data_IF_999260892643
#
_entry.id   IF_999260892643
#
_cell.length_a   1.000
_cell.length_b   1.000
_cell.length_c   1.000
_cell.angle_alpha   90.00
_cell.angle_beta   90.00
_cell.angle_gamma   90.00
#
_symmetry.space_group_name_H-M   'P 1'
#
loop_
_entity.id
_entity.type
_entity.pdbx_description
1 polymer ?
#
# COMPACT_ATOMS: atom_id res chain seq x y z
N UNK A 1 -6.74 -10.42 -4.33
CA UNK A 1 -6.43 -8.87 -5.14
C UNK A 1 -7.73 -7.72 -5.23
N UNK A 2 -8.90 -8.47 -5.43
CA UNK A 2 -10.20 -7.56 -5.89
C UNK A 2 -10.96 -6.47 -4.99
N UNK A 3 -11.19 -6.39 -3.72
CA UNK A 3 -11.97 -5.84 -3.02
C UNK A 3 -11.50 -4.66 -2.65
N UNK A 4 -10.29 -4.19 -1.97
CA UNK A 4 -9.44 -2.68 -1.80
C UNK A 4 -9.45 -1.89 -3.27
N UNK A 5 -9.12 -2.39 -4.20
CA UNK A 5 -8.73 -1.77 -5.75
C UNK A 5 -10.84 -1.36 -6.29
N UNK A 6 -10.78 -2.59 -5.62
CA UNK A 6 -13.02 -2.46 -6.39
C UNK A 6 -13.28 -0.83 -5.24
N UNK A 7 -12.94 -1.35 -4.03
CA UNK A 7 -13.32 0.35 -3.14
C UNK A 7 -12.93 1.68 -3.78
N UNK A 8 -11.50 1.74 -3.95
CA UNK A 8 -11.29 3.00 -4.49
C UNK A 8 -11.63 3.61 -5.69
N UNK A 9 -11.71 1.99 -6.63
CA UNK A 9 -12.09 2.53 -7.94
C UNK A 9 -13.84 3.37 -8.18
N UNK A 10 -14.58 2.46 -6.95
CA UNK A 10 -15.90 3.39 -6.99
C UNK A 10 -16.31 4.41 -6.06
N UNK A 11 -15.36 4.40 -5.30
CA UNK A 11 -14.97 6.65 -4.91
C UNK A 11 -14.66 7.23 -6.11
N UNK A 12 -13.25 6.63 -7.21
CA UNK A 12 -13.46 7.70 -7.68
C UNK A 12 -14.52 7.54 -9.43
N UNK A 13 -15.33 7.06 -9.55
CA UNK A 13 -16.48 6.88 -9.80
C UNK A 13 -17.60 7.88 -9.25
N UNK A 14 -17.25 8.27 -8.12
CA UNK A 14 -18.63 8.95 -7.49
C UNK A 14 -19.85 7.72 -6.82
N UNK A 15 -19.25 6.46 -6.68
CA UNK A 15 -20.49 5.01 -6.05
C UNK A 15 -19.81 4.96 -4.69
N UNK A 16 -20.84 5.06 -4.15
CA UNK A 16 -20.67 3.81 -2.87
C UNK A 16 -19.76 3.00 -2.88
N UNK A 17 -18.75 2.86 -1.56
CA UNK A 17 -18.27 1.51 -1.34
C UNK A 17 -18.02 1.17 -0.08
N UNK A 18 -19.70 1.11 0.58
CA UNK A 18 -19.81 0.69 2.06
C UNK A 18 -19.56 -0.25 2.22
N UNK A 19 -20.40 -1.67 1.34
CA UNK A 19 -20.48 -2.57 1.20
C UNK A 19 -18.55 -3.65 1.32
N UNK A 20 -17.75 -2.70 0.20
CA UNK A 20 -16.52 -3.03 0.37
C UNK A 20 -15.73 -2.77 1.28
N UNK A 21 -15.88 -1.60 1.86
CA UNK A 21 -15.43 -1.35 3.44
C UNK A 21 -15.97 -2.52 4.39
N UNK A 22 -16.81 -2.77 4.61
CA UNK A 22 -17.59 -3.46 5.91
C UNK A 22 -16.83 -5.24 5.52
N UNK A 23 -16.54 -5.35 4.50
CA UNK A 23 -16.15 -6.98 3.86
C UNK A 23 -14.53 -6.70 4.43
N UNK A 24 -13.71 -5.62 4.02
CA UNK A 24 -12.37 -5.12 4.01
C UNK A 24 -11.82 -4.81 5.40
N UNK A 25 -13.00 -4.64 6.56
CA UNK A 25 -12.47 -4.29 7.78
C UNK A 25 -12.63 -4.75 8.42
N UNK A 26 -13.57 -5.85 8.01
CA UNK A 26 -13.78 -7.25 8.95
C UNK A 26 -12.90 -8.30 8.99
N UNK A 27 -11.69 -7.50 7.89
CA UNK A 27 -10.44 -9.32 7.73
C UNK A 27 -9.42 -8.08 7.98
N UNK A 28 -9.87 -7.42 9.05
CA UNK A 28 -8.18 -6.46 9.37
C UNK A 28 -7.58 -7.27 10.54
N UNK A 29 -6.19 -7.81 10.69
CA UNK A 29 -5.46 -8.44 11.32
C UNK A 29 -5.19 -8.01 12.90
N UNK A 30 -4.58 -9.00 13.56
CA UNK A 30 -4.50 -8.47 14.76
C UNK A 30 -2.94 -6.77 15.02
N UNK A 31 -2.42 -7.59 13.84
CA UNK A 31 -0.83 -6.57 13.48
C UNK A 31 -1.32 -5.45 13.01
N UNK A 32 -2.50 -5.13 12.74
CA UNK A 32 -3.42 -4.44 11.58
C UNK A 32 -3.29 -4.32 10.00
N UNK A 33 -2.71 -5.16 9.23
CA UNK A 33 -2.86 -5.63 8.19
C UNK A 33 -4.01 -5.83 7.51
N UNK A 34 -3.66 -6.36 6.57
CA UNK A 34 -4.94 -6.82 5.43
C UNK A 34 -4.19 -8.33 4.65
N UNK A 35 -5.12 -8.85 4.88
CA UNK A 35 -4.62 -10.28 4.21
C UNK A 35 -4.80 -10.17 2.32
N UNK A 36 -4.46 -10.89 1.88
CA UNK A 36 -4.90 -10.83 -0.16
C UNK A 36 -6.58 -11.54 -0.12
N UNK A 37 -6.64 -12.76 0.70
CA UNK A 37 -7.43 -13.32 0.39
C UNK A 37 -8.24 -13.48 2.48
N UNK A 38 -9.58 -13.99 2.82
CA UNK A 38 -9.80 -14.46 4.34
C UNK A 38 -9.21 -15.05 4.44
N UNK A 39 -8.62 -15.23 5.44
CA UNK A 39 -7.79 -16.31 6.55
C UNK A 39 -6.03 -16.20 6.26
N UNK A 40 -6.05 -15.76 5.68
CA UNK A 40 -4.33 -15.78 5.30
C UNK A 40 -3.57 -14.43 6.32
N UNK A 41 -2.38 -14.20 6.19
CA UNK A 41 -1.28 -13.45 6.68
C UNK A 41 -1.80 -12.25 5.98
N UNK A 42 -1.55 -10.97 6.84
CA UNK A 42 -1.34 -9.56 6.01
C UNK A 42 -0.48 -9.55 4.96
N UNK A 43 -0.83 -8.51 4.14
CA UNK A 43 0.34 -8.78 2.86
C UNK A 43 0.32 -6.90 2.60
N UNK A 44 1.55 -6.90 2.41
CA UNK A 44 1.90 -5.25 2.15
C UNK A 44 0.79 -4.73 1.04
N UNK A 45 0.86 -5.39 0.11
CA UNK A 45 0.31 -4.33 -1.29
C UNK A 45 -1.07 -4.43 -1.11
N UNK A 46 -1.69 -5.51 -0.18
CA UNK A 46 -3.32 -5.51 0.12
C UNK A 46 -3.78 -4.61 1.06
N UNK A 47 -2.72 -4.32 1.80
CA UNK A 47 -2.55 -3.00 3.12
C UNK A 47 -2.46 -1.70 2.44
N UNK A 48 -1.68 -1.33 2.07
CA UNK A 48 -1.61 -0.57 0.87
C UNK A 48 -2.80 0.09 -0.21
N UNK A 49 -3.20 -0.79 -0.63
CA UNK A 49 -4.66 -0.47 -1.30
C UNK A 49 -6.06 -0.50 -0.36
N UNK A 50 -5.86 -0.66 0.52
CA UNK A 50 -6.69 -0.95 2.18
C UNK A 50 -6.83 0.84 1.98
N UNK A 51 -5.80 1.68 2.31
CA UNK A 51 -5.03 2.40 2.92
C UNK A 51 -5.29 3.77 2.10
N UNK A 52 -5.27 3.46 0.90
CA UNK A 52 -5.59 4.20 -0.49
C UNK A 52 -6.80 4.26 -0.62
N UNK A 53 -7.66 3.35 -0.38
CA UNK A 53 -9.47 3.33 -0.16
C UNK A 53 -9.72 4.34 0.91
N UNK A 54 -9.06 3.98 2.14
CA UNK A 54 -9.85 4.71 3.36
C UNK A 54 -9.55 6.02 3.02
N UNK A 55 -8.00 6.98 2.69
CA UNK A 55 -7.71 7.95 2.70
C UNK A 55 -8.72 8.55 1.47
N UNK A 56 -9.00 8.27 0.17
CA UNK A 56 -9.86 8.66 -0.79
C UNK A 56 -11.32 8.76 -0.59
N UNK A 57 -11.69 7.82 0.64
CA UNK A 57 -13.18 7.84 1.15
C UNK A 57 -13.15 9.27 2.37
N UNK A 58 -12.58 9.70 2.22
CA UNK A 58 -11.87 10.72 3.51
C UNK A 58 -11.64 10.07 5.27
N UNK A 59 -11.63 8.76 5.47
CA UNK A 59 -11.81 7.58 6.18
C UNK A 59 -10.13 7.55 6.78
N UNK A 60 -9.16 8.06 5.96
CA UNK A 60 -7.44 7.82 6.33
C UNK A 60 -7.39 8.21 8.09
N UNK A 61 -8.38 9.20 8.55
CA UNK A 61 -8.56 9.42 9.87
C UNK A 61 -8.66 8.30 11.22
N UNK A 62 -9.40 7.47 10.49
CA UNK A 62 -9.69 6.60 11.57
C UNK A 62 -8.71 5.23 12.25
N UNK A 63 -9.35 4.68 13.32
CA UNK A 63 -8.23 3.50 14.09
C UNK A 63 -7.84 2.76 12.79
N UNK A 64 -8.37 2.18 12.05
CA UNK A 64 -8.00 0.95 11.11
C UNK A 64 -6.77 1.82 10.18
N UNK A 65 -7.51 2.52 9.48
CA UNK A 65 -6.20 3.05 8.56
C UNK A 65 -5.43 3.85 10.09
N UNK A 66 -5.16 4.02 10.83
CA UNK A 66 -3.85 4.05 11.67
C UNK A 66 -3.05 2.87 11.99
N UNK A 67 -3.88 1.39 12.74
CA UNK A 67 -3.00 0.72 12.65
C UNK A 67 -2.73 -0.49 11.14
N UNK A 68 -3.10 0.41 9.53
CA UNK A 68 -2.73 -0.83 8.80
C UNK A 68 -1.66 0.28 8.72
N UNK A 69 -1.61 1.43 8.79
CA UNK A 69 -0.38 2.43 8.47
C UNK A 69 0.86 1.89 9.33
N UNK A 70 0.44 1.79 10.93
CA UNK A 70 1.33 0.56 11.72
C UNK A 70 1.60 -0.51 11.39
N UNK A 71 1.19 -1.18 10.69
CA UNK A 71 1.54 -2.87 10.03
C UNK A 71 2.51 -2.55 8.53
N UNK A 72 2.27 -1.40 8.25
CA UNK A 72 3.20 -0.96 7.01
C UNK A 72 4.45 -0.48 7.40
N UNK A 73 4.53 0.85 8.31
CA UNK A 73 5.83 0.95 8.94
C UNK A 73 6.57 -0.16 9.60
N UNK A 74 5.70 -1.43 9.84
CA UNK A 74 6.55 -2.22 10.99
C UNK A 74 6.70 -3.40 9.67
N UNK A 75 6.61 -3.84 8.87
CA UNK A 75 6.78 -4.58 7.90
C UNK A 75 7.82 -4.04 6.58
N UNK A 76 8.33 -2.56 6.53
CA UNK A 76 9.15 -2.02 6.12
C UNK A 76 10.77 -2.99 6.17
N UNK A 77 10.89 -3.65 4.89
CA UNK A 77 12.59 -4.15 5.13
C UNK A 77 13.29 -3.25 5.25
N UNK A 78 14.94 -3.91 5.96
CA UNK A 78 15.96 -3.49 6.04
C UNK A 78 16.49 -2.44 4.73
N UNK A 79 16.16 -3.11 3.64
CA UNK A 79 16.58 -2.86 1.80
C UNK A 79 15.85 -1.54 1.88
N UNK A 80 14.83 -1.04 2.50
CA UNK A 80 13.72 0.09 2.16
C UNK A 80 12.31 -0.32 1.24
N UNK A 81 12.19 -1.74 1.19
CA UNK A 81 11.37 -2.31 0.30
C UNK A 81 10.22 -2.94 0.87
N UNK A 82 9.42 -3.51 0.45
CA UNK A 82 8.02 -4.16 0.76
C UNK A 82 8.19 -5.67 0.38
N UNK A 83 7.91 -6.68 1.16
CA UNK A 83 7.74 -7.70 0.20
C UNK A 83 6.39 -8.13 -0.81
N UNK A 84 6.43 -8.81 -1.86
CA UNK A 84 5.48 -9.63 -2.45
C UNK A 84 4.66 -10.48 -1.58
N UNK A 85 4.13 -11.21 -1.16
CA UNK A 85 3.62 -12.38 -0.48
C UNK A 85 3.41 -13.58 -1.85
N UNK A 86 3.62 -14.21 -1.75
CA UNK A 86 5.27 -14.78 -0.61
C UNK A 86 6.38 -14.81 -1.08
N UNK A 87 6.85 -13.66 -1.95
CA UNK A 87 8.10 -13.76 -2.46
C UNK A 87 9.14 -12.76 -1.38
N UNK A 88 9.69 -13.78 -0.61
CA UNK A 88 11.15 -13.34 0.62
C UNK A 88 12.06 -12.62 -0.08
N UNK A 89 11.34 -11.42 -0.50
CA UNK A 89 12.52 -10.57 -1.52
C UNK A 89 11.22 -9.23 -1.52
N UNK A 90 12.42 -7.86 -1.21
CA UNK A 90 11.37 -6.89 -1.79
C UNK A 90 11.04 -6.65 -3.27
N UNK A 91 10.13 -5.94 -3.76
CA UNK A 91 9.48 -6.28 -4.84
C UNK A 91 8.83 -4.58 -5.16
N UNK A 92 9.08 -4.21 -5.98
CA UNK A 92 8.79 -2.69 -6.55
C UNK A 92 7.60 -2.07 -6.55
N UNK A 93 6.33 -3.12 -7.19
CA UNK A 93 5.02 -3.20 -6.65
C UNK A 93 4.52 -2.54 -5.15
N UNK A 94 4.56 -3.43 -4.14
CA UNK A 94 4.41 -3.06 -2.71
C UNK A 94 4.73 -2.02 -2.55
N UNK A 95 6.17 -1.53 -2.84
CA UNK A 95 6.91 -0.92 -2.41
C UNK A 95 6.77 0.54 -2.79
N UNK A 96 5.91 0.70 -4.06
CA UNK A 96 5.57 2.22 -4.94
C UNK A 96 4.71 2.23 -4.66
N UNK A 97 3.15 1.02 -4.22
CA UNK A 97 2.12 1.57 -3.75
C UNK A 97 2.18 2.15 -2.19
N UNK A 98 3.03 1.45 -1.19
CA UNK A 98 3.52 1.58 -0.17
C UNK A 98 4.07 3.67 -0.19
N UNK A 99 4.91 3.68 -1.15
CA UNK A 99 5.41 5.24 -1.00
C UNK A 99 4.29 6.02 -1.25
N UNK A 100 2.99 5.75 -1.89
CA UNK A 100 2.10 6.41 -2.12
C UNK A 100 1.20 6.74 -0.94
N UNK A 101 1.48 5.82 -0.10
CA UNK A 101 0.15 5.92 1.11
C UNK A 101 1.12 6.73 2.26
N UNK A 102 2.15 6.30 1.95
CA UNK A 102 3.25 7.20 3.09
C UNK A 102 3.37 8.94 2.78
N UNK A 103 3.43 8.87 1.35
CA UNK A 103 3.03 10.19 1.01
C UNK A 103 1.68 10.78 1.22
N UNK A 104 0.31 9.93 1.28
CA UNK A 104 -0.74 10.66 1.54
C UNK A 104 -0.87 10.42 2.98
N UNK A 105 -0.46 10.50 3.47
CA UNK A 105 -0.46 10.69 5.07
C UNK A 105 0.57 11.33 5.64
N UNK A 106 1.59 11.52 5.11
CA UNK A 106 2.86 12.45 5.67
C UNK A 106 2.32 13.90 6.48
N UNK A 107 1.41 14.19 5.70
CA UNK A 107 0.64 15.51 6.75
C UNK A 107 0.09 15.40 8.57
N UNK A 108 -0.46 14.27 8.66
CA UNK A 108 -0.84 13.61 9.64
C UNK A 108 0.25 12.77 10.89
N UNK A 109 1.29 12.58 10.32
CA UNK A 109 2.07 10.96 10.62
C UNK A 109 3.57 11.25 10.35
N UNK A 110 4.63 11.50 11.36
CA UNK A 110 5.91 11.40 11.15
C UNK A 110 6.43 10.54 10.10
N UNK A 111 6.29 10.15 8.35
CA UNK A 111 6.55 9.80 7.89
C UNK A 111 7.97 9.65 7.09
N UNK A 112 8.38 10.92 7.30
CA UNK A 112 10.06 11.03 6.35
C UNK A 112 10.89 10.25 6.38
N UNK A 113 11.30 9.33 7.13
CA UNK A 113 12.14 8.10 7.46
C UNK A 113 11.67 6.30 6.35
N UNK A 114 10.27 6.36 6.85
CA UNK A 114 10.32 5.56 5.42
C UNK A 114 9.53 5.54 4.09
N UNK A 115 9.83 6.96 3.78
CA UNK A 115 9.06 7.59 2.74
C UNK A 115 10.64 7.57 1.95
N UNK A 116 12.11 8.26 2.57
CA UNK A 116 12.84 8.51 1.70
C UNK A 116 13.60 7.15 1.52
N UNK A 117 13.41 5.97 2.56
CA UNK A 117 13.84 4.90 2.22
C UNK A 117 12.78 3.70 1.45
N UNK A 118 11.87 4.03 1.27
CA UNK A 118 11.07 3.66 -0.39
C UNK A 118 11.42 4.03 -1.25
N UNK A 119 11.71 5.29 -1.54
CA UNK A 119 12.54 5.89 -3.28
C UNK A 119 13.72 5.83 -3.16
N UNK A 120 14.35 5.35 -1.76
CA UNK A 120 15.71 4.76 -2.23
C UNK A 120 15.81 3.35 -2.94
N UNK A 121 15.05 2.04 -2.16
CA UNK A 121 14.78 1.14 -2.92
C UNK A 121 14.20 1.47 -4.25
N UNK A 122 13.48 2.27 -4.61
CA UNK A 122 12.83 2.24 -6.00
C UNK A 122 13.76 2.90 -6.96
N UNK A 123 14.73 3.51 -6.66
CA UNK A 123 15.73 4.47 -7.53
C UNK A 123 17.09 3.62 -7.73
N UNK A 124 17.31 2.19 -6.70
CA UNK A 124 17.76 1.52 -6.83
C UNK A 124 17.26 0.42 -8.01
N UNK A 125 16.39 -0.18 -8.07
CA UNK A 125 15.79 -1.00 -8.88
C UNK A 125 15.88 -0.50 -10.53
N UNK A 126 15.90 0.66 -10.71
CA UNK A 126 15.86 1.19 -11.68
C UNK A 126 17.10 0.76 -13.03
N UNK A 127 16.33 0.46 -13.81
CA UNK A 127 17.07 -0.09 -15.09
C UNK A 127 17.45 0.99 -15.95
N UNK A 128 18.86 1.07 -16.85
CA UNK A 128 19.32 1.80 -17.25
C UNK A 128 18.47 2.71 -18.53
N UNK A 129 17.63 1.80 -18.86
CA UNK A 129 16.73 2.72 -19.74
C UNK A 129 15.74 3.71 -19.21
N UNK A 130 15.60 3.55 -17.83
CA UNK A 130 14.64 4.02 -16.38
C UNK A 130 13.52 3.21 -16.67
N UNK A 131 13.38 2.39 -16.75
CA UNK A 131 12.25 1.52 -16.77
C UNK A 131 12.62 0.20 -15.30
N UNK A 132 11.50 -0.32 -14.85
CA UNK A 132 11.08 -1.28 -13.56
C UNK A 132 11.01 -2.94 -14.07
N UNK A 133 11.30 -3.29 -14.84
CA UNK A 133 10.69 -4.14 -15.23
C UNK A 133 9.57 -3.80 -16.76
N UNK A 134 8.38 -4.90 -16.41
CA UNK A 134 7.44 -5.03 -17.95
C UNK A 134 7.08 -2.81 -17.64
N UNK A 135 6.38 -3.18 -18.53
CA UNK A 135 5.51 -1.36 -18.86
C UNK A 135 4.28 -0.88 -17.68
N UNK A 136 3.68 -2.56 -17.26
CA UNK A 136 3.29 -1.65 -16.11
C UNK A 136 3.33 -2.13 -14.64
N UNK A 137 4.90 -2.56 -14.28
CA UNK A 137 5.65 -2.15 -13.29
C UNK A 137 6.08 -0.74 -13.33
N UNK A 138 6.51 -0.32 -14.79
CA UNK A 138 7.14 0.95 -14.80
C UNK A 138 5.98 1.89 -14.75
N UNK A 139 4.93 1.99 -15.02
CA UNK A 139 3.89 2.73 -14.84
C UNK A 139 3.33 2.94 -13.11
N UNK A 140 3.73 1.93 -12.27
CA UNK A 140 2.89 2.21 -10.98
C UNK A 140 4.52 2.73 -9.95
N UNK A 141 5.37 2.28 -10.63
CA UNK A 141 6.92 2.81 -9.35
C UNK A 141 6.56 4.86 -9.83
N UNK A 142 6.68 4.96 -11.19
CA UNK A 142 6.93 6.05 -11.78
C UNK A 142 5.59 7.14 -11.44
N UNK A 143 4.17 6.47 -11.10
CA UNK A 143 3.31 7.05 -10.06
C UNK A 143 3.66 7.44 -8.68
N UNK A 144 4.60 6.46 -8.02
CA UNK A 144 5.31 7.20 -6.74
C UNK A 144 6.59 7.37 -6.44
N UNK A 145 7.12 8.05 -7.59
CA UNK A 145 8.19 8.78 -7.55
C UNK A 145 7.70 10.40 -7.99
#
# INVERSE_FOLDING_TARGET
LSLARLAHNRIDLGQSAADQFDELLAEQGEDGGFPALPGLQSEPLTTAWVLLALDRAGRGGETEAARALGYLIASQQTDGGWLAAPANTSHVIPTARAAQVLYAFRNRFALTQPIARSLAFLQSARQPDNTFGEAFQTAVVLEAL
#
